data_IF_728423875170
#
_entry.id   IF_728423875170
#
_cell.length_a   1.000
_cell.length_b   1.000
_cell.length_c   1.000
_cell.angle_alpha   90.00
_cell.angle_beta   90.00
_cell.angle_gamma   90.00
#
_symmetry.space_group_name_H-M   'P 1'
#
loop_
_entity.id
_entity.type
_entity.pdbx_description
1 polymer ?
#
# COMPACT_ATOMS: atom_id res chain seq x y z
N UNK A 1 8.45 5.39 -14.47
CA UNK A 1 9.38 4.29 -14.94
C UNK A 1 10.64 4.65 -14.13
N UNK A 2 11.14 3.32 -13.14
CA UNK A 2 11.87 3.94 -12.34
C UNK A 2 13.51 3.70 -12.85
N UNK A 3 13.90 4.95 -13.23
CA UNK A 3 15.18 5.39 -13.50
C UNK A 3 16.61 4.64 -13.53
N UNK A 4 16.46 4.53 -11.80
CA UNK A 4 18.11 3.75 -11.74
C UNK A 4 17.52 3.15 -10.05
N UNK A 5 18.39 2.24 -10.43
CA UNK A 5 17.89 1.04 -8.76
C UNK A 5 18.60 2.64 -7.96
N UNK A 6 18.66 2.15 -6.24
CA UNK A 6 18.36 3.41 -4.97
C UNK A 6 19.89 2.17 -4.49
N UNK A 7 19.98 0.98 -4.54
CA UNK A 7 20.88 0.36 -3.89
C UNK A 7 22.64 0.45 -4.68
N UNK A 8 22.56 0.52 -6.51
CA UNK A 8 23.24 0.13 -6.96
C UNK A 8 23.50 1.25 -8.18
N UNK A 9 22.45 2.27 -7.87
CA UNK A 9 22.39 3.27 -9.26
C UNK A 9 22.60 3.36 -10.49
N UNK A 10 22.61 2.18 -10.88
CA UNK A 10 22.18 1.22 -11.98
C UNK A 10 21.31 1.57 -12.67
N UNK A 11 21.03 2.37 -14.03
CA UNK A 11 19.26 2.38 -14.78
C UNK A 11 18.56 1.09 -15.53
N UNK A 12 17.71 1.12 -15.15
CA UNK A 12 16.76 -0.17 -15.67
C UNK A 12 16.96 -0.20 -17.02
N UNK A 13 16.76 -1.58 -17.72
CA UNK A 13 16.28 -2.25 -18.81
C UNK A 13 15.45 -1.88 -18.95
N UNK A 14 14.47 -1.62 -20.42
CA UNK A 14 13.45 -2.35 -20.58
C UNK A 14 12.91 -3.78 -20.34
N UNK A 15 11.41 -3.37 -19.51
CA UNK A 15 11.21 -5.48 -18.84
C UNK A 15 11.94 -5.17 -17.62
N UNK A 16 12.09 -4.55 -17.09
CA UNK A 16 13.11 -5.00 -16.31
C UNK A 16 12.03 -5.05 -14.48
N UNK A 17 12.11 -5.53 -14.02
CA UNK A 17 11.09 -5.85 -12.64
C UNK A 17 11.86 -5.16 -11.35
N UNK A 18 11.59 -4.29 -11.24
CA UNK A 18 11.64 -3.85 -9.99
C UNK A 18 11.21 -4.01 -8.56
N UNK A 19 11.88 -3.77 -7.73
CA UNK A 19 11.06 -4.08 -6.54
C UNK A 19 11.21 -2.93 -5.35
N UNK A 20 10.19 -2.58 -4.17
CA UNK A 20 10.25 -1.65 -3.50
C UNK A 20 10.67 -2.10 -1.96
N UNK A 21 11.81 -1.22 -1.63
CA UNK A 21 11.75 -1.50 -0.36
C UNK A 21 11.02 -0.66 0.66
N UNK A 22 10.20 -0.77 1.72
CA UNK A 22 9.53 -0.32 2.63
C UNK A 22 10.24 0.21 3.47
N UNK A 23 11.34 -0.45 3.97
CA UNK A 23 12.32 0.72 4.95
C UNK A 23 13.20 1.63 4.69
N UNK A 24 13.92 1.28 3.08
CA UNK A 24 14.69 2.28 2.81
C UNK A 24 13.96 3.07 1.69
N UNK A 25 13.04 3.20 1.33
CA UNK A 25 12.27 3.59 0.26
C UNK A 25 12.52 3.71 -0.86
N UNK A 26 13.27 2.69 -0.93
CA UNK A 26 13.98 2.93 -2.77
C UNK A 26 13.50 1.61 -3.48
N UNK A 27 13.17 1.80 -4.57
CA UNK A 27 13.11 0.58 -5.69
C UNK A 27 14.50 0.03 -6.22
N UNK A 28 14.43 -1.01 -5.94
CA UNK A 28 15.61 -2.17 -6.36
C UNK A 28 15.63 -2.79 -7.50
N UNK A 29 16.68 -3.00 -7.66
CA UNK A 29 16.96 -4.23 -8.86
C UNK A 29 17.01 -5.86 -8.53
N UNK A 30 17.16 -6.70 -9.25
CA UNK A 30 16.98 -8.19 -8.73
C UNK A 30 17.68 -8.40 -8.08
N UNK A 31 19.09 -7.84 -8.25
CA UNK A 31 20.27 -8.34 -7.35
C UNK A 31 20.96 -7.30 -6.26
N UNK A 32 20.07 -6.36 -6.03
CA UNK A 32 20.42 -5.91 -4.59
C UNK A 32 19.09 -6.10 -3.74
N UNK A 33 17.73 -6.55 -4.15
CA UNK A 33 16.95 -6.91 -3.81
C UNK A 33 17.55 -8.34 -3.23
N UNK A 34 17.98 -9.46 -4.14
CA UNK A 34 18.60 -10.71 -3.41
C UNK A 34 19.68 -10.84 -2.44
N UNK A 35 20.82 -9.80 -2.45
CA UNK A 35 21.52 -9.50 -1.58
C UNK A 35 20.75 -8.55 -0.11
N UNK A 36 19.78 -8.59 -0.43
CA UNK A 36 18.51 -7.47 0.90
C UNK A 36 19.24 -6.43 0.97
N UNK A 37 18.06 -5.28 1.54
CA UNK A 37 18.58 -4.03 1.57
C UNK A 37 18.31 -3.96 3.13
N UNK A 38 18.74 -2.79 3.85
CA UNK A 38 19.01 -2.51 5.15
C UNK A 38 19.10 -3.64 5.98
N UNK A 39 19.82 -4.80 6.06
CA UNK A 39 20.46 -5.68 6.68
C UNK A 39 19.11 -7.10 6.29
N UNK A 40 18.29 -6.83 5.85
CA UNK A 40 16.86 -7.74 5.82
C UNK A 40 16.88 -8.24 4.75
N UNK A 41 16.65 -9.33 4.52
CA UNK A 41 16.29 -10.57 3.33
C UNK A 41 14.71 -10.64 2.88
N UNK A 42 14.11 -10.01 1.98
CA UNK A 42 13.28 -9.55 1.66
C UNK A 42 12.43 -11.10 1.54
N UNK A 43 11.22 -11.03 2.67
CA UNK A 43 10.06 -12.09 3.03
C UNK A 43 9.96 -12.93 1.72
N UNK A 44 10.00 -14.52 2.23
CA UNK A 44 10.16 -15.78 1.13
C UNK A 44 8.77 -15.43 0.32
N UNK A 45 8.02 -15.17 1.61
CA UNK A 45 6.35 -14.96 0.65
C UNK A 45 6.23 -14.44 -0.69
N UNK A 46 7.07 -13.16 -0.68
CA UNK A 46 7.08 -12.39 -2.21
C UNK A 46 7.82 -13.48 -2.73
N UNK A 47 9.00 -14.57 -3.27
CA UNK A 47 9.09 -14.86 -4.01
C UNK A 47 8.03 -15.99 -4.86
N UNK A 48 7.06 -16.49 -4.40
CA UNK A 48 5.99 -17.55 -4.63
C UNK A 48 4.79 -16.73 -5.11
N UNK A 49 4.22 -15.40 -4.76
CA UNK A 49 3.20 -14.70 -4.94
C UNK A 49 3.01 -14.47 -6.53
N UNK A 50 1.60 -15.21 -6.81
CA UNK A 50 1.56 -14.76 -8.35
C UNK A 50 1.62 -13.33 -8.41
N UNK A 51 1.56 -13.52 -9.59
CA UNK A 51 1.87 -11.89 -10.42
C UNK A 51 0.50 -11.18 -10.51
N UNK A 52 -0.67 -11.80 -10.44
CA UNK A 52 -1.84 -11.61 -10.24
C UNK A 52 -2.73 -12.26 -9.61
N UNK A 53 -2.92 -11.66 -8.62
CA UNK A 53 -4.05 -12.01 -7.77
C UNK A 53 -4.98 -12.58 -8.32
N UNK A 54 -5.78 -13.68 -7.92
CA UNK A 54 -7.36 -13.92 -8.41
C UNK A 54 -8.21 -12.84 -8.27
N UNK A 55 -9.02 -12.68 -9.36
CA UNK A 55 -10.39 -11.66 -9.45
C UNK A 55 -10.91 -11.87 -7.92
N UNK A 56 -11.10 -11.08 -7.07
CA UNK A 56 -11.81 -11.15 -5.63
C UNK A 56 -13.34 -11.57 -6.01
N UNK A 57 -14.33 -12.89 -5.64
CA UNK A 57 -15.14 -12.63 -5.89
C UNK A 57 -15.94 -12.12 -5.52
N UNK A 58 -16.90 -11.42 -6.85
CA UNK A 58 -17.92 -9.85 -6.55
C UNK A 58 -18.94 -10.67 -5.51
N UNK A 59 -18.40 -10.46 -4.38
CA UNK A 59 -19.28 -10.22 -3.50
C UNK A 59 -20.64 -9.26 -3.62
N UNK A 60 -21.37 -9.27 -3.78
CA UNK A 60 -22.59 -7.71 -3.45
C UNK A 60 -22.12 -7.25 -2.55
N UNK A 61 -22.32 -6.04 -2.77
CA UNK A 61 -21.79 -5.03 -1.71
C UNK A 61 -22.72 -4.93 -0.18
N UNK A 62 -22.46 -5.77 0.76
CA UNK A 62 -23.10 -6.02 1.84
C UNK A 62 -23.33 -4.39 2.39
N UNK A 63 -24.52 -3.77 2.81
CA UNK A 63 -24.29 -2.90 3.17
C UNK A 63 -23.52 -2.53 4.83
N UNK A 64 -22.60 -1.78 4.63
CA UNK A 64 -21.97 -1.57 5.93
C UNK A 64 -22.87 -1.31 6.87
N UNK A 65 -22.21 -1.38 8.67
CA UNK A 65 -22.84 -1.61 9.28
C UNK A 65 -23.51 -0.22 9.92
N UNK A 66 -24.56 0.12 10.87
CA UNK A 66 -24.74 1.31 10.81
C UNK A 66 -23.49 2.64 11.11
N UNK A 67 -23.02 2.19 12.33
CA UNK A 67 -21.45 2.45 12.76
C UNK A 67 -20.32 2.07 12.02
N UNK A 68 -20.39 1.13 11.02
CA UNK A 68 -19.01 1.65 10.39
C UNK A 68 -18.41 2.42 9.74
N UNK A 69 -16.80 2.37 10.13
CA UNK A 69 -16.22 3.91 9.78
C UNK A 69 -15.95 4.73 10.63
N UNK A 70 -16.24 5.01 11.91
CA UNK A 70 -16.41 5.78 12.95
C UNK A 70 -17.06 7.64 12.24
N UNK A 71 -18.29 7.34 11.79
CA UNK A 71 -18.89 8.82 11.49
C UNK A 71 -19.31 9.23 13.32
N UNK A 72 -18.59 10.30 13.38
CA UNK A 72 -19.04 11.22 14.53
C UNK A 72 -20.63 11.41 14.48
N UNK A 73 -21.08 11.91 13.30
CA UNK A 73 -22.54 11.94 13.44
C UNK A 73 -22.84 12.07 11.63
N UNK A 74 -24.55 12.07 11.42
CA UNK A 74 -24.75 11.94 10.06
C UNK A 74 -24.32 13.22 8.93
N UNK A 75 -24.15 14.47 9.64
CA UNK A 75 -23.17 15.45 8.89
C UNK A 75 -21.66 15.75 8.54
N UNK A 76 -21.14 14.30 8.61
CA UNK A 76 -19.48 13.55 8.44
C UNK A 76 -19.94 13.67 7.10
N UNK A 77 -18.65 13.96 6.43
CA UNK A 77 -18.37 13.67 4.91
C UNK A 77 -17.30 12.46 4.95
N UNK A 78 -17.39 11.39 4.52
CA UNK A 78 -16.37 11.03 3.71
C UNK A 78 -15.59 11.33 2.75
N UNK A 79 -14.11 11.53 3.44
CA UNK A 79 -13.41 11.86 2.03
C UNK A 79 -12.11 10.07 1.80
N UNK A 80 -11.56 10.68 0.40
CA UNK A 80 -11.23 9.43 -0.34
C UNK A 80 -9.56 9.57 1.06
N UNK A 81 -9.29 8.78 1.25
CA UNK A 81 -7.60 8.23 2.29
C UNK A 81 -6.70 7.23 1.64
N UNK A 82 -6.28 7.37 1.54
CA UNK A 82 -5.11 5.85 0.73
C UNK A 82 -5.13 4.65 1.84
N UNK A 83 -5.19 4.89 2.88
CA UNK A 83 -4.78 4.04 4.19
C UNK A 83 -5.73 4.25 4.74
N UNK A 84 -6.86 4.86 5.56
CA UNK A 84 -8.01 5.17 6.16
C UNK A 84 -8.98 5.85 5.41
N UNK A 85 -10.21 5.29 6.23
CA UNK A 85 -11.40 5.98 6.38
C UNK A 85 -11.35 7.35 6.93
N UNK A 86 -11.24 8.57 6.11
CA UNK A 86 -11.31 9.81 6.72
C UNK A 86 -12.76 10.51 6.75
N UNK A 87 -12.95 11.17 7.82
CA UNK A 87 -14.03 11.74 7.68
C UNK A 87 -14.33 13.40 8.36
N UNK A 88 -14.62 13.95 7.32
CA UNK A 88 -14.94 15.73 7.70
C UNK A 88 -15.84 16.09 8.32
N UNK A 89 -15.96 16.66 9.51
CA UNK A 89 -17.08 17.38 10.18
C UNK A 89 -17.16 18.65 10.79
N UNK A 90 -18.12 19.37 9.52
CA UNK A 90 -17.96 20.78 10.09
C UNK A 90 -18.18 21.30 12.31
N UNK A 91 -18.73 20.34 12.48
CA UNK A 91 -18.90 20.73 14.29
C UNK A 91 -18.09 20.26 14.81
N UNK A 92 -17.46 18.69 14.51
CA UNK A 92 -16.67 17.84 15.56
C UNK A 92 -15.40 17.97 15.49
N UNK A 93 -14.64 18.52 13.83
CA UNK A 93 -13.64 18.15 13.24
C UNK A 93 -13.44 17.04 12.58
N UNK A 94 -12.24 16.58 12.28
CA UNK A 94 -11.80 15.29 11.52
C UNK A 94 -11.28 14.42 12.14
N UNK A 95 -12.16 13.13 11.60
CA UNK A 95 -11.61 11.94 12.25
C UNK A 95 -11.11 11.01 11.13
N UNK A 96 -10.34 10.48 12.30
CA UNK A 96 -9.24 9.45 10.87
C UNK A 96 -9.49 8.38 11.70
N UNK A 97 -10.50 6.98 10.78
CA UNK A 97 -10.02 5.84 11.30
C UNK A 97 -8.93 5.03 10.45
N UNK A 98 -8.48 4.10 10.95
CA UNK A 98 -7.50 3.19 9.94
C UNK A 98 -6.25 2.79 11.06
N UNK A 99 -6.07 1.40 10.64
CA UNK A 99 -4.62 0.76 11.33
C UNK A 99 -3.76 1.32 10.57
N UNK A 100 -2.73 2.21 10.49
CA UNK A 100 -1.04 2.22 9.92
C UNK A 100 -0.50 0.68 10.78
N UNK A 101 -0.53 0.02 9.84
CA UNK A 101 0.76 -0.57 9.82
C UNK A 101 1.47 -0.16 9.34
#
# INVERSE_FOLDING_TARGET
MFDACGGCERRGTAGEVYDWCAHCELSLCPACLSRGCCGTVPADSGRGAPRELPEPPRAAPEPLPEHFGGRCCTHARAVACSCAFHWVCVRHGDLHVGTHD
#
